data_IF_494817713100
#
_entry.id   IF_494817713100
#
_cell.length_a   1.000
_cell.length_b   1.000
_cell.length_c   1.000
_cell.angle_alpha   90.00
_cell.angle_beta   90.00
_cell.angle_gamma   90.00
#
_symmetry.space_group_name_H-M   'P 1'
#
loop_
_entity.id
_entity.type
_entity.pdbx_description
1 polymer ?
#
# COMPACT_ATOMS: atom_id res chain seq x y z
N UNK A 1 7.98 21.70 6.56
CA UNK A 1 9.31 21.64 6.45
C UNK A 1 10.14 22.80 5.19
N UNK A 2 11.04 23.06 5.03
CA UNK A 2 11.26 23.91 4.12
C UNK A 2 11.77 22.89 2.48
N UNK A 3 11.94 21.44 3.05
CA UNK A 3 12.27 20.97 1.67
C UNK A 3 11.16 20.36 0.98
N UNK A 4 11.16 20.36 -0.46
CA UNK A 4 9.61 19.80 -1.25
C UNK A 4 10.46 18.71 -2.19
N UNK A 5 9.93 17.80 -2.59
CA UNK A 5 10.08 17.27 -4.21
C UNK A 5 9.06 17.08 -5.17
N UNK A 6 9.08 16.97 -5.88
CA UNK A 6 8.54 16.60 -7.68
C UNK A 6 8.43 15.26 -7.92
N UNK A 7 7.24 14.27 -7.98
CA UNK A 7 8.06 12.74 -8.49
C UNK A 7 6.92 12.36 -9.35
N UNK A 8 6.71 11.72 -10.86
CA UNK A 8 5.98 11.39 -11.78
C UNK A 8 6.25 10.05 -11.37
N UNK A 9 4.62 8.97 -11.67
CA UNK A 9 4.96 7.77 -11.89
C UNK A 9 3.77 7.08 -13.10
N UNK A 10 4.56 5.27 -13.02
CA UNK A 10 3.54 5.12 -13.64
C UNK A 10 3.64 3.05 -13.63
N UNK A 11 2.55 2.24 -13.21
CA UNK A 11 2.69 1.21 -12.57
C UNK A 11 1.28 0.66 -12.81
N UNK A 12 1.99 -0.98 -12.48
CA UNK A 12 0.63 -1.71 -12.91
C UNK A 12 1.04 -2.82 -11.56
N UNK A 13 -0.54 -3.30 -11.28
CA UNK A 13 -0.50 -4.02 -9.58
C UNK A 13 -1.48 -5.39 -9.84
N UNK A 14 -1.23 -6.43 -10.14
CA UNK A 14 -1.28 -7.74 -10.47
C UNK A 14 -1.92 -8.27 -8.90
N UNK A 15 -3.34 -8.60 -8.65
CA UNK A 15 -3.63 -8.91 -7.81
C UNK A 15 -3.86 -10.74 -7.54
N UNK A 16 -3.29 -11.68 -7.38
CA UNK A 16 -3.21 -13.28 -6.91
C UNK A 16 -3.80 -13.63 -6.21
N UNK A 17 -5.26 -14.26 -6.17
CA UNK A 17 -5.66 -15.08 -5.20
C UNK A 17 -4.66 -16.60 -5.13
N UNK A 18 -4.88 -17.50 -4.02
CA UNK A 18 -4.24 -18.35 -4.40
C UNK A 18 -5.12 -19.63 -4.56
N UNK A 19 -5.33 -20.46 -5.02
CA UNK A 19 -6.14 -21.86 -5.36
C UNK A 19 -7.48 -21.37 -4.93
N UNK A 20 -8.16 -20.72 -5.25
CA UNK A 20 -9.93 -20.29 -5.51
C UNK A 20 -10.69 -21.69 -5.51
N UNK A 21 -11.62 -21.83 -5.41
CA UNK A 21 -12.32 -22.96 -5.32
C UNK A 21 -13.62 -23.07 -5.41
N UNK A 22 -14.38 -23.69 -6.46
CA UNK A 22 -16.01 -23.32 -6.48
C UNK A 22 -16.37 -24.05 -5.35
N UNK A 23 -15.96 -24.72 -4.85
CA UNK A 23 -16.27 -25.38 -3.68
C UNK A 23 -16.57 -24.85 -2.48
N UNK A 24 -15.38 -23.88 -1.99
CA UNK A 24 -15.70 -22.86 -1.66
C UNK A 24 -16.42 -21.76 -1.94
N UNK A 25 -16.74 -21.34 -2.93
CA UNK A 25 -17.61 -20.00 -3.35
C UNK A 25 -18.81 -20.19 -3.52
N UNK A 26 -19.32 -21.86 -3.45
CA UNK A 26 -20.95 -22.04 -3.44
C UNK A 26 -21.50 -22.66 -2.28
N UNK A 27 -20.65 -22.39 -1.25
CA UNK A 27 -21.08 -23.36 0.18
C UNK A 27 -20.75 -22.02 1.65
N UNK A 28 -19.57 -21.09 1.29
CA UNK A 28 -19.20 -19.41 2.06
C UNK A 28 -20.20 -18.60 1.36
N UNK A 29 -21.44 -18.18 2.34
CA UNK A 29 -22.18 -17.26 1.96
C UNK A 29 -21.32 -15.54 1.93
N UNK A 30 -20.77 -15.37 2.80
CA UNK A 30 -19.93 -14.29 2.94
C UNK A 30 -18.30 -14.68 3.54
N UNK A 31 -17.55 -14.78 2.77
CA UNK A 31 -16.38 -15.53 2.53
C UNK A 31 -15.54 -14.13 3.06
N UNK A 32 -14.57 -14.16 3.95
CA UNK A 32 -13.43 -13.27 4.23
C UNK A 32 -11.79 -13.47 4.23
N UNK A 33 -11.58 -14.36 4.79
CA UNK A 33 -9.98 -14.79 4.42
C UNK A 33 -9.77 -15.31 3.24
N UNK A 34 -9.32 -14.62 2.34
CA UNK A 34 -8.56 -15.26 1.08
C UNK A 34 -7.52 -14.62 0.95
N UNK A 35 -6.25 -15.48 0.66
CA UNK A 35 -5.10 -15.45 0.71
C UNK A 35 -4.49 -15.12 -0.57
N UNK A 36 -3.54 -14.86 -0.73
CA UNK A 36 -2.83 -14.06 -2.03
C UNK A 36 -1.53 -13.41 -2.45
N UNK A 37 -1.41 -13.13 -2.90
CA UNK A 37 -0.22 -12.00 -2.96
C UNK A 37 -0.59 -11.10 -4.35
N UNK A 38 -0.36 -9.79 -4.13
CA UNK A 38 -0.07 -8.47 -5.09
C UNK A 38 1.57 -8.51 -5.87
N UNK A 39 1.22 -8.50 -7.10
CA UNK A 39 2.76 -7.76 -7.33
C UNK A 39 2.93 -6.49 -7.85
N UNK A 40 3.10 -6.06 -7.87
CA UNK A 40 4.03 -4.21 -8.17
C UNK A 40 4.86 -4.36 -9.48
N UNK A 41 4.99 -3.51 -10.22
CA UNK A 41 5.79 -2.92 -11.23
C UNK A 41 5.83 -1.47 -11.77
N UNK A 42 6.50 -1.08 -11.13
CA UNK A 42 6.78 0.57 -10.62
C UNK A 42 7.87 1.27 -11.03
N UNK A 43 7.20 2.36 -12.24
CA UNK A 43 8.11 3.19 -13.03
C UNK A 43 8.30 4.51 -12.23
N UNK A 44 9.68 5.16 -11.92
CA UNK A 44 9.24 6.44 -11.03
C UNK A 44 10.04 7.63 -11.67
N UNK A 45 9.60 8.78 -11.68
CA UNK A 45 10.98 9.55 -12.35
C UNK A 45 10.92 10.51 -11.06
N UNK A 46 11.88 11.41 -10.78
CA UNK A 46 12.49 12.67 -9.79
C UNK A 46 13.17 13.69 -10.33
N UNK A 47 12.87 14.67 -10.51
CA UNK A 47 13.79 15.70 -11.33
C UNK A 47 14.67 16.28 -10.00
N UNK A 48 16.13 15.82 -10.22
CA UNK A 48 17.10 16.29 -9.33
C UNK A 48 17.50 17.72 -9.16
N UNK A 49 16.61 18.41 -8.65
CA UNK A 49 16.97 19.95 -8.84
C UNK A 49 17.42 20.67 -7.63
N UNK A 50 17.86 19.64 -6.55
CA UNK A 50 18.26 20.22 -5.27
C UNK A 50 19.27 19.23 -5.14
N UNK A 51 20.00 19.86 -4.03
CA UNK A 51 21.12 18.91 -3.39
C UNK A 51 21.15 17.48 -2.82
N UNK A 52 19.99 18.13 -1.90
CA UNK A 52 19.75 16.76 -0.89
C UNK A 52 19.13 15.67 -1.93
N UNK A 53 18.60 15.78 -3.00
CA UNK A 53 17.98 14.88 -4.03
C UNK A 53 18.84 13.95 -4.64
N UNK A 54 19.92 15.13 -5.27
CA UNK A 54 21.43 14.52 -5.53
C UNK A 54 22.21 13.68 -4.43
N UNK A 55 22.17 14.07 -3.11
CA UNK A 55 22.96 13.38 -2.72
C UNK A 55 22.49 12.00 -2.14
N UNK A 56 21.10 11.74 -2.12
CA UNK A 56 20.20 10.63 -2.13
C UNK A 56 20.44 10.06 -3.05
N UNK A 57 19.95 10.47 -4.61
CA UNK A 57 20.27 9.27 -5.62
C UNK A 57 21.62 8.92 -5.95
N UNK A 58 22.42 9.59 -5.67
CA UNK A 58 23.81 8.89 -5.50
C UNK A 58 24.54 7.98 -4.76
N UNK A 59 23.92 8.19 -3.01
CA UNK A 59 23.66 7.03 -2.27
C UNK A 59 23.16 5.77 -2.80
N UNK A 60 21.85 6.26 -2.76
CA UNK A 60 21.38 4.58 -3.60
C UNK A 60 21.56 4.21 -4.60
N UNK A 61 22.24 5.00 -5.66
CA UNK A 61 23.36 4.39 -6.79
C UNK A 61 23.99 3.40 -6.25
N UNK A 62 25.24 4.08 -5.67
CA UNK A 62 26.32 3.33 -4.85
C UNK A 62 25.48 2.33 -3.75
N UNK A 63 24.28 2.09 -3.11
CA UNK A 63 24.01 1.09 -2.09
C UNK A 63 23.62 -0.55 -3.25
N UNK A 64 23.32 0.53 -4.53
CA UNK A 64 22.48 -0.47 -5.32
C UNK A 64 23.50 -1.25 -5.82
N UNK A 65 24.24 -0.84 -6.63
CA UNK A 65 25.81 -1.07 -7.57
C UNK A 65 26.30 -1.77 -6.55
N UNK A 66 26.56 -2.16 -5.01
CA UNK A 66 27.29 -2.51 -4.43
C UNK A 66 27.25 -3.54 -3.40
N UNK A 67 25.44 -3.40 -3.27
CA UNK A 67 24.90 -4.18 -2.25
C UNK A 67 24.73 -5.70 -3.08
N UNK A 68 24.27 -5.66 -4.17
CA UNK A 68 23.50 -7.05 -4.84
C UNK A 68 22.15 -7.31 -3.80
N UNK A 69 22.25 -8.27 -3.94
CA UNK A 69 21.56 -9.17 -3.17
C UNK A 69 20.78 -8.72 -2.06
N UNK A 70 21.80 -7.91 -1.43
CA UNK A 70 21.51 -7.45 0.21
C UNK A 70 20.65 -6.07 -0.08
N UNK A 71 20.67 -5.23 -1.25
CA UNK A 71 20.10 -4.01 -1.00
C UNK A 71 18.65 -4.23 -1.22
N UNK A 72 18.22 -5.01 -1.85
CA UNK A 72 16.44 -5.70 -2.36
C UNK A 72 16.24 -6.28 -0.81
N UNK A 73 16.80 -6.74 -0.28
CA UNK A 73 16.11 -7.78 1.39
C UNK A 73 16.65 -6.31 2.74
N UNK A 74 17.91 -5.63 3.18
CA UNK A 74 17.52 -4.85 3.91
C UNK A 74 17.01 -3.36 3.81
N UNK A 75 16.71 -3.44 2.16
CA UNK A 75 15.39 -1.70 2.35
C UNK A 75 14.57 -1.59 2.82
N UNK A 76 13.87 -3.39 3.07
CA UNK A 76 12.95 -3.29 4.21
C UNK A 76 12.77 -2.53 5.30
N UNK A 77 13.62 -3.16 6.12
CA UNK A 77 14.03 -2.11 7.63
C UNK A 77 13.72 -0.41 7.66
N UNK A 78 14.68 -0.11 6.04
CA UNK A 78 14.45 1.26 5.99
C UNK A 78 13.06 1.81 5.31
N UNK A 79 12.55 1.11 4.32
CA UNK A 79 11.34 1.48 4.11
C UNK A 79 10.30 1.35 5.04
N UNK A 80 10.02 0.50 5.83
CA UNK A 80 9.16 0.31 7.16
C UNK A 80 9.57 0.59 8.48
N UNK A 81 9.86 2.03 8.79
CA UNK A 81 10.60 2.91 9.43
C UNK A 81 9.88 2.22 10.77
N UNK A 82 10.19 2.20 12.02
CA UNK A 82 9.84 2.08 13.33
C UNK A 82 9.03 1.71 13.48
N UNK A 83 8.11 1.41 14.18
CA UNK A 83 6.57 0.20 14.65
C UNK A 83 6.33 -0.47 13.04
N UNK A 84 6.11 0.33 12.08
CA UNK A 84 5.49 -0.33 10.89
C UNK A 84 6.58 -1.72 10.41
N UNK A 85 7.69 -1.82 10.51
CA UNK A 85 7.85 -3.13 10.29
C UNK A 85 7.70 -4.34 10.99
N UNK A 86 7.23 -4.15 12.28
CA UNK A 86 6.12 -5.16 13.25
C UNK A 86 4.81 -5.05 12.83
N UNK A 87 4.40 -4.14 12.62
CA UNK A 87 2.80 -4.80 11.77
C UNK A 87 2.95 -5.32 10.76
N UNK A 88 3.70 -5.64 10.08
CA UNK A 88 3.66 -6.52 8.55
C UNK A 88 3.20 -7.99 9.19
N UNK A 89 3.73 -8.32 10.38
CA UNK A 89 3.72 -9.47 10.50
C UNK A 89 2.08 -9.50 11.26
N UNK A 90 2.05 -8.70 12.31
CA UNK A 90 1.02 -8.63 12.50
C UNK A 90 -0.37 -8.51 12.31
N UNK A 91 -0.27 -8.22 10.76
CA UNK A 91 -1.68 -8.25 9.76
C UNK A 91 -1.46 -9.45 9.10
N UNK A 92 -0.56 -10.17 9.36
CA UNK A 92 0.14 -11.29 8.49
C UNK A 92 -0.17 -11.39 7.39
N UNK A 93 0.75 -9.89 6.81
CA UNK A 93 1.63 -9.59 5.85
C UNK A 93 2.38 -10.02 5.71
N UNK A 94 3.07 -10.25 4.12
CA UNK A 94 4.80 -10.38 4.69
C UNK A 94 5.24 -9.61 2.92
N UNK A 95 6.39 -8.91 2.83
CA UNK A 95 7.18 -8.33 1.86
C UNK A 95 8.00 -8.55 1.00
N UNK A 96 8.08 -9.05 0.16
CA UNK A 96 9.08 -9.33 -0.73
C UNK A 96 10.09 -8.50 -1.02
N UNK A 97 11.70 -9.13 -1.28
CA UNK A 97 12.72 -7.87 -1.42
C UNK A 97 12.60 -7.47 -2.75
N UNK A 98 12.95 -5.79 -2.60
CA UNK A 98 12.46 -5.55 -4.01
C UNK A 98 13.80 -5.45 -5.33
N UNK A 99 13.08 -5.80 -5.83
CA UNK A 99 13.83 -5.86 -7.31
C UNK A 99 13.97 -4.44 -8.13
N UNK A 100 15.12 -4.04 -8.41
CA UNK A 100 15.35 -2.61 -9.17
C UNK A 100 15.80 -3.31 -10.45
N UNK A 101 15.08 -2.88 -11.50
CA UNK A 101 15.57 -3.30 -12.85
C UNK A 101 16.28 -2.20 -13.62
N UNK A 102 15.63 -1.10 -13.56
CA UNK A 102 16.63 0.30 -13.98
C UNK A 102 16.92 1.28 -12.73
N UNK A 103 17.51 1.74 -12.89
CA UNK A 103 17.97 2.77 -11.97
C UNK A 103 19.31 3.43 -12.70
N UNK A 104 18.63 5.12 -13.13
CA UNK A 104 19.68 5.65 -13.70
C UNK A 104 18.92 7.17 -14.50
N UNK A 105 19.95 8.08 -15.07
CA UNK A 105 19.48 9.46 -15.26
C UNK A 105 19.21 9.46 -16.30
N UNK A 106 17.89 10.23 -16.37
CA UNK A 106 17.14 11.01 -18.00
C UNK A 106 17.38 12.33 -18.06
N UNK A 107 17.46 13.29 -19.34
CA UNK A 107 18.19 14.29 -19.61
C UNK A 107 15.90 14.75 -19.83
N UNK A 108 15.60 15.66 -18.61
CA UNK A 108 14.29 16.33 -18.45
C UNK A 108 14.23 18.03 -19.08
N UNK A 109 13.62 18.35 -19.42
CA UNK A 109 13.43 19.83 -19.70
C UNK A 109 13.93 20.65 -18.63
N UNK A 110 13.88 20.62 -17.90
CA UNK A 110 14.42 21.55 -16.89
C UNK A 110 15.93 21.19 -16.35
N UNK A 111 16.52 19.99 -16.01
CA UNK A 111 17.90 19.36 -16.11
C UNK A 111 17.83 17.70 -15.65
N UNK A 112 18.25 17.24 -14.67
CA UNK A 112 18.78 15.83 -14.43
C UNK A 112 17.39 15.00 -13.91
N UNK A 113 16.85 14.05 -14.75
CA UNK A 113 16.11 13.38 -13.79
C UNK A 113 16.02 11.83 -13.88
N UNK A 114 16.03 11.94 -12.09
CA UNK A 114 16.46 10.51 -11.84
C UNK A 114 15.16 9.46 -12.03
N UNK A 115 15.49 8.24 -12.93
CA UNK A 115 14.48 7.25 -13.41
C UNK A 115 14.91 5.87 -12.92
N UNK A 116 13.81 5.71 -12.28
CA UNK A 116 14.11 4.45 -11.19
C UNK A 116 12.73 3.37 -11.48
N UNK A 117 12.89 1.79 -12.13
CA UNK A 117 12.26 1.04 -12.48
C UNK A 117 12.19 -0.38 -11.46
N UNK A 118 11.04 -0.83 -10.97
CA UNK A 118 11.25 -1.36 -9.43
C UNK A 118 10.03 -2.37 -9.14
N UNK A 119 10.61 -3.21 -8.54
CA UNK A 119 9.67 -4.51 -8.36
C UNK A 119 9.46 -5.09 -7.06
N UNK A 120 8.38 -5.08 -6.54
CA UNK A 120 8.12 -6.06 -5.30
C UNK A 120 6.86 -6.99 -5.37
N UNK A 121 6.78 -7.71 -4.39
CA UNK A 121 5.54 -8.18 -3.99
C UNK A 121 4.86 -8.33 -2.34
N UNK A 122 3.55 -7.83 -2.65
CA UNK A 122 2.90 -8.34 -1.46
C UNK A 122 2.60 -9.15 -0.91
N UNK A 123 2.15 -10.42 0.27
CA UNK A 123 1.39 -11.69 -0.01
C UNK A 123 0.37 -11.23 1.63
N UNK A 124 -0.71 -11.92 1.94
CA UNK A 124 -1.83 -12.16 2.64
C UNK A 124 -2.24 -13.16 3.29
N UNK A 125 -2.29 -13.89 4.58
CA UNK A 125 -3.37 -14.96 4.69
C UNK A 125 -4.41 -14.43 4.58
N UNK A 126 -4.77 -13.92 4.39
CA UNK A 126 -6.94 -13.05 4.63
C UNK A 126 -7.24 -11.97 5.21
N UNK A 127 -6.16 -11.92 6.21
CA UNK A 127 -6.50 -10.74 6.58
C UNK A 127 -6.59 -9.19 5.99
N UNK A 128 -5.23 -9.30 4.81
CA UNK A 128 -5.03 -8.21 4.34
C UNK A 128 -6.32 -7.74 3.28
N UNK A 129 -7.09 -6.59 3.53
CA UNK A 129 -7.82 -6.42 2.57
C UNK A 129 -7.64 -6.34 1.33
N UNK A 130 -6.34 -5.92 1.34
CA UNK A 130 -5.91 -5.16 -0.17
C UNK A 130 -5.97 -6.26 -1.41
N UNK A 131 -5.51 -7.42 -0.78
CA UNK A 131 -5.52 -8.87 -1.26
C UNK A 131 -6.99 -9.51 -1.64
N UNK A 132 -7.51 -9.16 -0.22
CA UNK A 132 -9.01 -10.17 -0.02
C UNK A 132 -9.75 -9.72 -0.56
N UNK A 133 -10.14 -8.68 -0.69
CA UNK A 133 -11.02 -7.42 -0.99
C UNK A 133 -10.69 -6.96 -2.85
N UNK A 134 -9.80 -6.78 -3.13
CA UNK A 134 -9.11 -6.41 -4.22
C UNK A 134 -10.06 -5.70 -5.11
N UNK A 135 -11.29 -5.95 -5.30
CA UNK A 135 -12.17 -5.87 -6.51
C UNK A 135 -13.27 -5.02 -6.03
N UNK A 136 -13.22 -4.88 -4.31
CA UNK A 136 -14.26 -4.47 -3.62
C UNK A 136 -14.07 -3.16 -3.22
N UNK A 137 -12.47 -2.76 -3.14
CA UNK A 137 -12.02 -1.77 -2.61
C UNK A 137 -12.06 -0.41 -3.66
N UNK A 138 -11.78 -1.19 -4.82
CA UNK A 138 -12.07 -0.06 -6.10
C UNK A 138 -13.33 0.30 -6.89
N UNK A 139 -14.36 0.32 -6.50
CA UNK A 139 -15.87 0.24 -6.39
C UNK A 139 -16.14 1.20 -8.17
N UNK A 140 -15.02 1.57 -8.89
CA UNK A 140 -14.98 2.05 -10.11
C UNK A 140 -16.43 2.03 -11.05
N UNK A 141 -17.48 0.66 -10.96
CA UNK A 141 -18.61 0.73 -11.18
C UNK A 141 -19.52 1.84 -10.80
N UNK A 142 -19.58 1.84 -9.81
CA UNK A 142 -20.36 2.81 -8.61
C UNK A 142 -20.14 4.06 -8.60
N UNK A 143 -19.04 4.59 -9.32
CA UNK A 143 -18.46 5.83 -9.19
C UNK A 143 -18.89 6.92 -10.57
N UNK A 144 -20.38 7.34 -10.21
CA UNK A 144 -20.98 8.01 -11.37
C UNK A 144 -20.54 9.46 -11.04
N UNK A 145 -20.43 9.93 -9.90
CA UNK A 145 -20.67 11.47 -9.53
C UNK A 145 -18.66 11.16 -8.69
N UNK A 146 -18.55 12.32 -8.36
CA UNK A 146 -17.17 12.53 -7.56
C UNK A 146 -17.39 12.08 -6.22
N UNK A 147 -16.61 11.38 -5.19
CA UNK A 147 -16.76 10.74 -4.08
C UNK A 147 -15.39 11.16 -3.30
N UNK A 148 -15.71 11.62 -1.83
CA UNK A 148 -14.43 12.21 -1.15
C UNK A 148 -14.76 11.67 0.61
N UNK A 149 -13.71 12.05 0.87
CA UNK A 149 -13.65 11.71 2.10
C UNK A 149 -12.44 12.44 2.48
N UNK A 150 -12.63 13.49 4.07
CA UNK A 150 -12.17 14.18 5.04
C UNK A 150 -11.47 13.78 5.84
N UNK A 151 -10.43 13.71 6.53
CA UNK A 151 -10.42 13.52 8.25
C UNK A 151 -9.32 14.08 8.69
N UNK A 152 -9.29 14.41 9.75
CA UNK A 152 -8.18 15.00 11.00
C UNK A 152 -8.42 14.41 12.40
N UNK A 153 -7.06 14.40 13.01
CA UNK A 153 -6.91 14.00 14.28
C UNK A 153 -5.77 14.81 15.18
N UNK A 154 -6.23 15.36 16.23
CA UNK A 154 -5.34 15.99 17.30
C UNK A 154 -4.79 15.12 18.44
N UNK A 155 -3.45 15.09 18.32
CA UNK A 155 -2.80 14.40 20.11
C UNK A 155 -2.20 15.13 20.63
N UNK A 156 -2.17 14.50 22.08
CA UNK A 156 -1.30 15.05 22.62
C UNK A 156 -0.99 14.33 23.84
N UNK A 157 -0.32 14.95 24.81
CA UNK A 157 -0.34 13.61 26.02
C UNK A 157 -0.99 13.28 27.00
N UNK A 158 -2.26 14.16 27.23
CA UNK A 158 -3.46 14.00 27.58
C UNK A 158 -4.54 13.35 27.16
N UNK A 159 -4.77 13.65 25.36
CA UNK A 159 -5.83 13.05 24.81
C UNK A 159 -5.53 12.75 22.96
N UNK A 160 -6.55 12.30 22.71
CA UNK A 160 -6.67 12.05 21.37
C UNK A 160 -8.21 12.26 20.90
N UNK A 161 -8.06 13.37 19.92
CA UNK A 161 -9.69 13.85 19.24
C UNK A 161 -9.59 13.62 17.94
N UNK A 162 -10.70 13.20 17.13
CA UNK A 162 -10.43 12.28 15.47
C UNK A 162 -11.86 13.07 15.19
N UNK A 163 -11.40 13.19 13.57
CA UNK A 163 -13.27 13.26 12.69
C UNK A 163 -13.09 12.98 11.68
N UNK A 164 -13.63 12.24 10.93
CA UNK A 164 -14.06 12.03 9.62
C UNK A 164 -15.35 11.52 8.99
N UNK A 165 -15.55 12.77 8.20
CA UNK A 165 -16.36 12.91 6.85
C UNK A 165 -16.37 12.50 5.45
N UNK A 166 -17.31 12.02 5.04
CA UNK A 166 -17.40 11.39 3.49
C UNK A 166 -18.57 11.23 3.15
N UNK A 167 -18.38 11.38 1.50
CA UNK A 167 -19.45 10.52 0.54
C UNK A 167 -19.05 9.47 -0.46
N UNK A 168 -18.90 8.39 -0.15
CA UNK A 168 -18.45 7.31 -1.26
C UNK A 168 -19.13 6.29 -1.55
N UNK A 169 -18.98 5.86 -2.65
CA UNK A 169 -19.27 4.37 -2.79
C UNK A 169 -19.17 2.93 -1.67
N UNK A 170 -19.98 1.85 -2.50
CA UNK A 170 -19.23 0.90 -1.65
C UNK A 170 -19.70 0.89 0.12
N UNK A 171 -20.19 1.78 0.60
CA UNK A 171 -20.65 1.45 2.29
C UNK A 171 -21.40 0.33 2.13
N UNK A 172 -22.61 0.33 0.86
CA UNK A 172 -23.44 -1.22 1.22
C UNK A 172 -23.30 -2.58 0.24
N UNK A 173 -23.27 -3.01 0.18
CA UNK A 173 -23.05 -4.52 -0.71
C UNK A 173 -24.17 -5.54 -0.88
N UNK A 174 -24.94 -5.66 -1.94
CA UNK A 174 -25.53 -7.13 -1.68
C UNK A 174 -25.55 -8.16 -0.71
N UNK A 175 -25.96 -8.51 -0.13
CA UNK A 175 -25.83 -10.06 0.91
C UNK A 175 -26.73 -11.31 0.28
N UNK A 176 -27.17 -10.84 -0.90
CA UNK A 176 -28.56 -12.46 -1.53
C UNK A 176 -29.38 -12.10 -1.22
N UNK A 177 -30.55 -13.00 -1.67
CA UNK A 177 -32.39 -12.79 -1.41
C UNK A 177 -32.69 -11.82 -1.44
N UNK A 178 -31.97 -10.42 -2.39
CA UNK A 178 -32.72 -9.86 -1.90
C UNK A 178 -32.35 -8.51 -0.74
N UNK A 179 -31.56 -8.90 -0.07
CA UNK A 179 -31.18 -7.93 0.99
C UNK A 179 -29.38 -7.35 0.98
N UNK A 180 -29.25 -6.18 2.09
CA UNK A 180 -28.20 -5.66 1.47
C UNK A 180 -27.52 -5.28 2.97
N UNK A 181 -26.65 -5.40 3.00
CA UNK A 181 -25.76 -5.33 4.38
C UNK A 181 -24.30 -4.07 4.36
N UNK A 182 -24.12 -3.67 4.97
CA UNK A 182 -23.31 -2.88 5.24
C UNK A 182 -22.01 -3.61 5.09
N UNK A 183 -20.71 -3.02 4.27
CA UNK A 183 -19.52 -3.88 4.15
C UNK A 183 -18.97 -4.49 5.01
N UNK A 184 -18.39 -5.90 5.01
CA UNK A 184 -17.68 -6.38 6.27
C UNK A 184 -16.75 -5.43 6.38
N UNK A 185 -16.17 -5.22 7.81
CA UNK A 185 -15.73 -4.42 8.56
C UNK A 185 -13.94 -4.57 8.08
N UNK A 186 -12.94 -3.65 7.55
CA UNK A 186 -12.09 -4.33 6.78
C UNK A 186 -10.98 -4.92 8.27
N UNK A 187 -10.26 -5.71 8.40
CA UNK A 187 -9.27 -6.59 9.09
C UNK A 187 -8.54 -5.82 9.60
N UNK A 188 -7.45 -4.99 8.51
CA UNK A 188 -6.34 -4.34 8.91
C UNK A 188 -6.29 -3.29 9.77
N UNK A 189 -6.82 -2.15 10.18
CA UNK A 189 -7.29 -1.21 10.45
C UNK A 189 -7.59 -1.65 12.20
N UNK A 190 -8.13 -2.89 12.14
CA UNK A 190 -8.65 -2.90 13.58
C UNK A 190 -7.34 -3.55 14.02
N UNK A 191 -6.50 -4.66 13.47
CA UNK A 191 -4.88 -5.37 13.91
C UNK A 191 -4.14 -4.55 14.35
N UNK A 192 -3.81 -3.46 13.12
CA UNK A 192 -3.12 -2.40 13.43
C UNK A 192 -3.59 -1.70 14.43
N UNK A 193 -4.73 -0.73 14.44
CA UNK A 193 -4.97 -0.34 15.61
C UNK A 193 -4.87 -0.75 17.35
N UNK A 194 -5.40 -2.15 17.10
CA UNK A 194 -5.27 -3.14 17.87
C UNK A 194 -3.77 -2.83 18.67
N UNK A 195 -2.71 -2.49 18.17
CA UNK A 195 -1.13 -2.11 18.67
C UNK A 195 -1.10 -1.34 19.40
N UNK A 196 -2.14 -0.23 19.05
CA UNK A 196 -1.80 1.34 20.12
C UNK A 196 -3.12 1.43 21.36
N UNK A 197 -4.06 0.54 20.50
CA UNK A 197 -5.45 0.61 21.62
C UNK A 197 -5.51 -0.05 23.32
N UNK A 198 -4.17 -0.55 23.35
CA UNK A 198 -4.36 -1.28 24.56
C UNK A 198 -3.18 -0.79 25.84
N UNK A 199 -2.66 1.08 25.64
CA UNK A 199 -2.01 1.09 26.54
C UNK A 199 -2.59 2.00 27.71
N UNK A 200 -4.07 1.88 27.88
CA UNK A 200 -4.49 2.97 28.68
C UNK A 200 -5.54 2.21 29.79
#
# INVERSE_FOLDING_TARGET
>A
GDFSCKLSFEGSVVNMYYYRSDAVRRNVPNPVYMQGRQFHDIMMKVPLDNKDLIETWEGFQQSISGGGVNFGDWIREFWFIGPAYTAINEGGQRISPIQVNNFGVESGEKGPVGVSRWKFSHAGSGIVDSISRWAELFPVEQLNKPASIEGGFRSDSQGIEVKVDGNLPGVSRDAGGGLRRILNHPLIPLVHHGMVGKFN
#
